data_IF_000648967265
#
_entry.id   IF_000648967265
#
_cell.length_a   1.000
_cell.length_b   1.000
_cell.length_c   1.000
_cell.angle_alpha   90.00
_cell.angle_beta   90.00
_cell.angle_gamma   90.00
#
_symmetry.space_group_name_H-M   'P 1'
#
loop_
_entity.id
_entity.type
_entity.pdbx_description
1 polymer ?
#
# COMPACT_ATOMS: atom_id res chain seq x y z
N UNK A 1 28.52 59.46 4.27
CA UNK A 1 28.14 58.24 3.22
C UNK A 1 27.99 57.13 3.81
N UNK A 2 26.69 56.79 4.20
CA UNK A 2 26.63 55.74 4.80
C UNK A 2 25.75 54.88 4.09
N UNK A 3 25.90 53.71 3.65
CA UNK A 3 25.77 52.17 3.42
C UNK A 3 23.64 52.16 3.44
N UNK A 4 23.11 52.20 2.94
CA UNK A 4 21.39 51.62 3.28
C UNK A 4 21.81 50.18 3.84
N UNK A 5 21.44 50.00 4.81
CA UNK A 5 20.66 49.07 5.57
C UNK A 5 19.31 48.04 4.25
N UNK A 6 20.16 46.90 4.07
CA UNK A 6 19.67 45.86 3.99
C UNK A 6 18.53 45.06 4.90
N UNK A 7 17.66 45.79 5.49
CA UNK A 7 16.81 45.10 6.41
C UNK A 7 15.86 44.45 5.60
N UNK A 8 15.51 42.87 6.19
CA UNK A 8 14.80 42.04 6.72
C UNK A 8 13.38 42.23 6.09
N UNK A 9 12.91 41.31 5.38
CA UNK A 9 11.83 41.18 4.84
C UNK A 9 11.00 39.43 4.61
N UNK A 10 11.64 38.51 5.37
CA UNK A 10 11.95 37.10 5.39
C UNK A 10 11.18 36.28 6.64
N UNK A 11 10.95 37.25 7.63
CA UNK A 11 10.80 35.64 8.55
C UNK A 11 9.09 35.79 8.76
N UNK A 12 8.50 36.43 8.73
CA UNK A 12 6.64 36.34 8.41
C UNK A 12 6.13 34.76 8.45
N UNK A 13 6.60 34.90 6.79
CA UNK A 13 6.34 33.66 5.85
C UNK A 13 6.60 31.95 6.00
N UNK A 14 7.76 32.11 6.31
CA UNK A 14 8.59 30.97 7.22
C UNK A 14 8.00 30.19 8.13
N UNK A 15 6.95 31.07 9.32
CA UNK A 15 6.52 30.58 10.27
C UNK A 15 5.79 30.08 10.14
N UNK A 16 4.42 30.60 8.92
CA UNK A 16 3.32 30.10 8.71
C UNK A 16 2.97 28.59 8.09
N UNK A 17 4.36 28.39 6.80
CA UNK A 17 4.43 26.96 6.53
C UNK A 17 5.69 26.01 7.47
N UNK A 18 5.93 26.70 7.93
CA UNK A 18 6.65 25.93 8.92
C UNK A 18 6.51 24.29 9.73
N UNK A 19 5.18 24.18 10.17
CA UNK A 19 4.13 22.67 10.21
C UNK A 19 4.43 21.55 9.30
N UNK A 20 4.40 22.20 7.87
CA UNK A 20 4.80 21.34 6.48
C UNK A 20 6.30 21.78 6.05
N UNK A 21 7.21 22.74 6.51
CA UNK A 21 8.39 22.88 5.91
C UNK A 21 9.41 21.44 6.72
N UNK A 22 8.60 21.24 7.66
CA UNK A 22 9.37 20.81 9.18
C UNK A 22 9.24 18.77 8.85
N UNK A 23 8.35 18.81 7.83
CA UNK A 23 8.20 17.47 8.10
C UNK A 23 9.59 16.73 6.99
N UNK A 24 9.70 15.40 6.74
CA UNK A 24 10.72 14.40 6.26
C UNK A 24 9.82 14.40 4.60
N UNK A 25 11.03 14.25 3.95
CA UNK A 25 10.55 14.23 2.24
C UNK A 25 10.29 12.68 2.08
N UNK A 26 8.96 11.94 1.35
CA UNK A 26 8.03 12.78 0.92
C UNK A 26 7.46 13.45 2.11
N UNK A 27 6.74 14.99 2.07
CA UNK A 27 6.14 15.76 2.66
C UNK A 27 4.24 15.12 2.93
N UNK A 28 3.98 14.40 4.15
CA UNK A 28 2.51 13.80 3.74
C UNK A 28 1.76 15.24 4.50
N UNK A 29 0.55 14.79 3.37
CA UNK A 29 -0.30 16.28 3.52
C UNK A 29 -1.74 15.65 3.64
N UNK A 30 -2.47 15.63 4.96
CA UNK A 30 -4.11 15.57 4.47
C UNK A 30 -4.77 16.79 4.33
N UNK A 31 -5.41 17.01 3.21
CA UNK A 31 -6.23 17.68 2.96
C UNK A 31 -8.18 17.73 3.29
N UNK A 32 -8.65 18.42 3.95
CA UNK A 32 -9.62 17.96 4.91
C UNK A 32 -10.70 19.01 4.51
N UNK A 33 -10.36 20.34 3.72
CA UNK A 33 -11.24 21.74 3.29
C UNK A 33 -12.37 21.02 2.07
N UNK A 34 -13.15 21.63 2.19
CA UNK A 34 -14.32 21.50 0.65
C UNK A 34 -13.56 21.31 -0.62
N UNK A 35 -13.81 20.70 -1.35
CA UNK A 35 -13.76 19.99 -2.69
C UNK A 35 -13.57 21.45 -3.35
N UNK A 36 -14.49 22.23 -3.01
CA UNK A 36 -14.16 23.83 -4.01
C UNK A 36 -13.05 24.16 -3.52
N UNK A 37 -12.38 24.03 -2.16
CA UNK A 37 -11.63 24.70 -2.00
C UNK A 37 -9.85 24.20 -1.99
N UNK A 38 -10.15 22.76 -2.09
CA UNK A 38 -9.22 21.97 -2.56
C UNK A 38 -8.96 21.73 -3.70
N UNK A 39 -9.81 22.11 -4.89
CA UNK A 39 -9.81 22.12 -6.57
C UNK A 39 -9.15 23.33 -6.28
N UNK A 40 -9.83 24.34 -6.19
CA UNK A 40 -9.14 25.94 -6.09
C UNK A 40 -7.49 26.06 -6.03
N UNK A 41 -6.80 25.89 -4.74
CA UNK A 41 -5.83 25.54 -4.79
C UNK A 41 -5.10 24.53 -3.60
N UNK A 42 -3.93 23.84 -3.62
CA UNK A 42 -3.90 23.01 -2.40
C UNK A 42 -2.41 22.46 -2.90
N UNK A 43 -1.72 22.07 -1.43
CA UNK A 43 0.25 21.39 -1.74
C UNK A 43 -0.52 20.47 -2.55
N UNK A 44 0.96 20.78 -3.14
CA UNK A 44 1.54 19.59 -4.46
C UNK A 44 1.75 18.78 -3.46
N UNK A 45 0.95 17.49 -4.24
CA UNK A 45 0.78 15.66 -4.09
C UNK A 45 -0.03 15.66 -2.54
N UNK A 46 -0.81 16.74 -2.10
CA UNK A 46 -1.39 16.51 -0.69
C UNK A 46 -2.71 15.50 -1.27
N UNK A 47 -2.96 14.80 -0.58
CA UNK A 47 -3.86 13.67 -0.10
C UNK A 47 -5.19 14.34 0.08
N UNK A 48 -6.35 14.06 -0.01
CA UNK A 48 -7.48 14.57 -0.13
C UNK A 48 -8.77 13.66 0.73
N UNK A 49 -9.52 14.09 1.19
CA UNK A 49 -10.37 13.43 1.85
C UNK A 49 -11.68 14.73 2.48
N UNK A 50 -12.73 14.75 2.20
CA UNK A 50 -14.13 15.55 2.32
C UNK A 50 -15.11 14.30 2.38
N UNK A 51 -16.57 14.97 3.01
CA UNK A 51 -16.18 15.80 3.89
C UNK A 51 -15.50 15.09 5.14
N UNK A 52 -14.84 15.54 6.67
CA UNK A 52 -14.43 15.43 7.45
C UNK A 52 -14.66 13.91 8.05
N UNK A 53 -16.44 13.72 8.17
CA UNK A 53 -17.06 12.48 8.87
C UNK A 53 -16.76 11.43 7.99
N UNK A 54 -15.54 11.99 6.51
CA UNK A 54 -15.86 10.21 6.11
C UNK A 54 -14.32 10.31 6.40
N UNK A 55 -13.69 10.42 7.26
CA UNK A 55 -12.07 10.01 7.69
C UNK A 55 -12.25 8.68 8.65
N UNK A 56 -13.35 8.58 9.17
CA UNK A 56 -14.03 7.26 9.90
C UNK A 56 -14.02 6.06 9.35
N UNK A 57 -14.46 6.23 7.87
CA UNK A 57 -14.53 4.98 7.11
C UNK A 57 -12.84 4.82 6.32
N UNK A 58 -12.04 5.90 6.56
CA UNK A 58 -10.38 6.00 5.89
C UNK A 58 -9.03 6.04 6.99
N UNK A 59 -9.77 5.60 8.00
CA UNK A 59 -8.75 5.61 9.00
C UNK A 59 -7.37 4.99 8.84
N UNK A 60 -7.75 3.79 7.97
CA UNK A 60 -6.45 2.73 7.43
C UNK A 60 -6.02 3.65 5.91
N UNK A 61 -5.91 4.84 6.11
CA UNK A 61 -5.10 5.28 5.09
C UNK A 61 -4.23 6.45 5.49
N UNK A 62 -4.33 6.17 6.84
CA UNK A 62 -3.49 7.15 7.66
C UNK A 62 -2.24 6.80 7.97
N UNK A 63 -1.16 7.59 8.22
CA UNK A 63 0.39 7.52 8.34
C UNK A 63 0.31 6.53 9.61
N UNK A 64 1.52 6.00 9.63
CA UNK A 64 1.67 5.09 11.10
C UNK A 64 1.97 5.99 12.45
N UNK A 65 1.52 5.28 13.57
CA UNK A 65 1.32 5.93 14.48
C UNK A 65 2.05 7.69 15.06
N UNK A 66 3.35 7.01 14.76
CA UNK A 66 4.64 7.76 14.94
C UNK A 66 5.12 8.31 13.67
N UNK A 67 4.62 8.54 12.08
CA UNK A 67 4.60 9.60 11.30
C UNK A 67 4.54 10.76 11.33
N UNK A 68 5.26 11.80 11.00
CA UNK A 68 4.21 13.02 11.05
C UNK A 68 3.93 13.29 9.78
N UNK A 69 2.80 14.38 9.75
CA UNK A 69 1.90 14.68 8.84
C UNK A 69 1.48 15.99 8.80
N UNK A 70 0.88 16.84 7.81
CA UNK A 70 0.16 17.96 8.04
C UNK A 70 -1.10 17.43 7.63
N UNK A 71 -2.40 18.19 8.57
CA UNK A 71 -3.52 18.20 8.39
C UNK A 71 -4.16 19.47 8.12
N UNK A 72 -3.91 19.52 7.07
CA UNK A 72 -4.55 20.64 6.44
C UNK A 72 -6.54 20.74 6.93
N UNK A 73 -6.93 21.80 7.34
CA UNK A 73 -8.78 21.61 7.66
C UNK A 73 -9.26 23.56 7.43
N UNK A 74 -10.09 23.86 7.15
CA UNK A 74 -11.35 25.04 7.20
C UNK A 74 -11.14 25.51 8.87
N UNK A 75 -10.77 26.64 8.83
CA UNK A 75 -11.36 27.14 10.29
C UNK A 75 -12.88 26.49 10.92
N UNK A 76 -13.96 26.51 10.01
CA UNK A 76 -15.07 25.98 10.50
C UNK A 76 -15.20 24.67 10.74
N UNK A 77 -14.48 24.14 10.62
CA UNK A 77 -14.11 22.57 11.07
C UNK A 77 -13.36 22.10 12.19
N UNK A 78 -13.06 23.06 12.61
CA UNK A 78 -11.98 23.57 14.37
C UNK A 78 -12.50 21.72 14.90
N UNK A 79 -13.49 22.13 15.10
CA UNK A 79 -14.28 20.64 16.65
C UNK A 79 -14.23 19.36 15.99
N UNK A 80 -14.33 19.07 15.10
CA UNK A 80 -14.59 17.66 14.21
C UNK A 80 -13.11 17.44 14.04
N UNK A 81 -12.47 18.27 13.45
CA UNK A 81 -10.76 17.95 13.44
C UNK A 81 -10.10 17.69 14.34
N UNK A 82 -10.45 18.47 15.41
CA UNK A 82 -9.84 17.99 16.76
C UNK A 82 -10.49 16.99 17.35
N UNK A 83 -11.30 16.86 17.39
CA UNK A 83 -11.75 15.53 17.66
C UNK A 83 -11.77 13.93 17.51
N UNK A 84 -11.34 13.99 15.98
CA UNK A 84 -10.80 12.99 14.84
C UNK A 84 -9.45 12.37 15.12
N UNK A 85 -8.35 14.10 15.43
CA UNK A 85 -7.24 13.86 15.78
C UNK A 85 -6.35 13.98 16.93
N UNK A 86 -7.84 13.73 18.54
CA UNK A 86 -7.07 13.57 19.55
C UNK A 86 -5.81 13.12 20.18
N UNK A 87 -6.24 11.69 19.25
CA UNK A 87 -5.69 10.60 20.25
C UNK A 87 -4.07 10.31 18.75
N UNK A 88 -3.70 11.32 18.22
CA UNK A 88 -2.82 10.72 16.84
C UNK A 88 -2.03 11.99 17.34
N UNK A 89 -0.88 12.10 17.60
CA UNK A 89 0.24 12.69 18.19
C UNK A 89 1.14 13.39 17.14
N UNK A 90 1.05 12.52 16.21
CA UNK A 90 2.01 12.82 14.96
C UNK A 90 1.36 13.69 13.73
N UNK A 91 0.00 14.08 13.97
CA UNK A 91 -0.76 14.99 13.35
C UNK A 91 -0.48 16.24 13.44
N UNK A 92 -0.36 17.50 12.17
CA UNK A 92 0.49 18.66 12.41
C UNK A 92 -0.90 19.40 12.23
N UNK A 93 -2.20 20.02 12.67
CA UNK A 93 -3.38 20.50 12.71
C UNK A 93 -3.06 22.33 11.90
N UNK A 94 -3.27 22.66 10.95
CA UNK A 94 -3.59 23.64 10.31
C UNK A 94 -4.99 23.87 10.10
N UNK A 95 -5.46 24.84 10.26
CA UNK A 95 -6.91 25.55 9.98
C UNK A 95 -6.69 26.98 9.73
N UNK A 96 -7.17 26.77 8.25
CA UNK A 96 -7.29 27.74 7.33
C UNK A 96 -8.75 28.86 7.69
N UNK A 97 -8.83 30.11 7.53
CA UNK A 97 -10.20 30.67 7.97
C UNK A 97 -9.82 32.11 7.73
N UNK A 98 -10.54 33.15 7.91
CA UNK A 98 -10.79 34.87 7.66
C UNK A 98 -10.59 35.08 9.28
N UNK A 99 -9.65 35.99 9.20
CA UNK A 99 -9.12 36.14 10.50
C UNK A 99 -10.37 36.99 11.68
N UNK A 100 -10.59 37.30 10.92
CA UNK A 100 -12.24 38.35 11.64
C UNK A 100 -12.94 37.50 11.93
N UNK A 101 -13.63 36.19 11.82
CA UNK A 101 -14.29 35.28 12.24
C UNK A 101 -14.03 34.61 13.74
N UNK A 102 -12.57 34.69 14.20
CA UNK A 102 -12.32 33.81 15.45
C UNK A 102 -11.21 34.86 16.07
N UNK A 103 -11.77 35.31 16.91
CA UNK A 103 -11.49 35.68 17.96
C UNK A 103 -12.49 36.12 19.19
N UNK A 104 -13.02 34.86 19.87
CA UNK A 104 -13.08 35.02 21.21
C UNK A 104 -12.98 33.52 21.86
N UNK A 105 -11.68 32.96 21.70
CA UNK A 105 -11.61 31.32 21.97
C UNK A 105 -10.47 31.13 22.52
N UNK A 106 -9.90 30.66 23.69
CA UNK A 106 -8.15 30.50 24.60
C UNK A 106 -7.54 30.31 23.19
N UNK A 107 -6.42 30.44 23.37
CA UNK A 107 -5.05 29.80 22.34
C UNK A 107 -5.26 28.41 22.54
N UNK A 108 -5.27 27.59 21.48
CA UNK A 108 -5.44 26.45 20.91
C UNK A 108 -4.29 25.97 21.70
N UNK A 109 -4.86 24.69 22.86
CA UNK A 109 -4.23 23.39 23.17
C UNK A 109 -3.39 22.68 22.58
N UNK A 110 -2.52 22.15 22.31
CA UNK A 110 -2.22 21.13 21.95
C UNK A 110 -1.98 21.16 19.96
N UNK A 111 -0.92 22.04 19.68
CA UNK A 111 0.04 21.78 18.38
C UNK A 111 -0.73 22.01 17.05
N UNK A 112 -2.31 22.83 17.52
CA UNK A 112 -3.02 23.62 15.99
C UNK A 112 -2.84 24.82 16.20
N UNK A 113 -2.62 25.40 15.12
CA UNK A 113 -2.72 26.67 14.63
C UNK A 113 -3.84 27.05 13.75
N UNK A 114 -3.79 28.11 13.67
CA UNK A 114 -4.75 28.83 13.06
C UNK A 114 -4.49 29.78 12.05
N UNK A 115 -4.66 30.04 10.44
CA UNK A 115 -3.38 31.19 9.85
C UNK A 115 -4.88 32.21 9.09
N UNK A 116 -4.71 32.73 8.35
CA UNK A 116 -5.51 33.66 7.24
C UNK A 116 -5.02 32.72 5.99
N UNK A 117 -6.34 31.93 5.54
CA UNK A 117 -5.85 31.28 4.08
C UNK A 117 -5.36 31.90 3.20
N UNK A 118 -5.55 33.02 2.58
CA UNK A 118 -4.74 34.15 1.69
C UNK A 118 -3.36 33.95 2.38
N UNK A 119 -2.88 34.20 3.58
CA UNK A 119 -1.59 34.09 3.46
C UNK A 119 -0.90 33.04 3.55
N UNK A 120 -1.69 31.72 4.14
CA UNK A 120 -1.46 30.49 3.75
C UNK A 120 -0.84 30.33 2.47
N UNK A 121 -1.77 30.65 1.61
CA UNK A 121 -1.40 30.05 0.21
C UNK A 121 -0.63 31.12 -0.74
N UNK A 122 -0.57 32.06 -0.88
CA UNK A 122 0.36 33.14 -1.17
C UNK A 122 1.65 32.46 -0.39
N UNK A 123 2.15 32.69 1.03
CA UNK A 123 2.99 31.70 1.24
C UNK A 123 3.96 30.66 0.39
N UNK A 124 2.66 29.59 0.18
CA UNK A 124 2.93 28.57 -0.32
C UNK A 124 3.17 28.60 -1.79
N UNK A 125 2.65 29.33 -2.54
CA UNK A 125 2.78 30.38 -3.88
C UNK A 125 4.06 30.41 -4.17
N UNK A 126 4.68 31.15 -3.30
CA UNK A 126 6.08 31.54 -3.30
C UNK A 126 7.12 30.52 -3.40
N UNK A 127 6.76 29.71 -2.86
CA UNK A 127 7.71 28.75 -2.67
C UNK A 127 7.45 27.35 -3.92
N UNK A 128 6.14 27.72 -5.03
CA UNK A 128 5.99 26.87 -5.68
C UNK A 128 5.14 25.48 -4.90
N UNK A 129 4.54 25.41 -3.94
CA UNK A 129 3.86 24.28 -3.42
C UNK A 129 2.42 24.42 -3.96
N UNK A 130 1.97 25.43 -4.93
CA UNK A 130 0.44 25.19 -4.39
C UNK A 130 -0.05 24.73 -6.19
N UNK A 131 -1.07 23.92 -6.42
CA UNK A 131 -1.36 23.47 -7.02
C UNK A 131 -2.75 23.45 -7.52
N UNK A 132 -3.56 23.52 -8.47
CA UNK A 132 -5.05 23.67 -8.73
C UNK A 132 -5.39 22.15 -9.43
N UNK A 133 -6.81 21.84 -9.50
CA UNK A 133 -7.01 20.82 -10.24
C UNK A 133 -9.02 21.03 -10.56
N UNK A 134 -9.23 20.35 -11.38
CA UNK A 134 -10.51 20.06 -11.54
C UNK A 134 -11.46 19.26 -11.09
N UNK A 135 -11.00 18.23 -11.00
CA UNK A 135 -11.32 17.06 -10.39
C UNK A 135 -10.24 16.09 -9.62
N UNK A 136 -10.60 14.80 -8.63
CA UNK A 136 -8.86 13.97 -8.23
C UNK A 136 -8.76 13.17 -9.49
N UNK A 137 -10.08 12.47 -10.08
CA UNK A 137 -9.57 11.53 -11.10
C UNK A 137 -8.27 12.45 -12.49
N UNK A 138 -8.55 13.66 -12.35
CA UNK A 138 -7.67 14.24 -13.45
C UNK A 138 -6.16 14.13 -12.64
N UNK A 139 -6.19 14.70 -11.30
CA UNK A 139 -4.55 14.68 -10.55
C UNK A 139 -4.13 13.14 -10.65
N UNK A 140 -5.12 12.29 -10.32
CA UNK A 140 -4.24 11.08 -9.95
C UNK A 140 -4.02 10.27 -11.74
N UNK A 141 -4.92 10.56 -12.69
CA UNK A 141 -4.63 10.19 -13.93
C UNK A 141 -3.47 10.87 -14.97
N UNK A 142 -3.35 11.76 -14.25
CA UNK A 142 -2.52 13.15 -15.58
C UNK A 142 -1.50 12.34 -16.17
N UNK A 143 -0.54 12.53 -17.11
CA UNK A 143 0.52 12.33 -17.44
C UNK A 143 1.42 13.39 -16.61
N UNK A 144 1.56 14.55 -15.81
CA UNK A 144 1.66 15.27 -15.42
C UNK A 144 2.03 14.61 -13.90
N UNK A 145 2.91 14.08 -13.31
CA UNK A 145 3.23 13.17 -12.45
C UNK A 145 3.39 14.12 -11.27
N UNK A 146 3.82 15.79 -11.55
CA UNK A 146 3.93 16.41 -10.36
C UNK A 146 3.31 16.57 -9.41
N UNK A 147 2.12 16.29 -9.61
CA UNK A 147 0.97 16.76 -8.07
C UNK A 147 0.16 15.58 -8.42
N UNK A 148 0.71 13.79 -8.91
CA UNK A 148 -0.14 12.44 -8.29
C UNK A 148 -0.32 12.36 -6.46
N UNK A 149 -1.27 12.47 -6.29
CA UNK A 149 -1.36 12.46 -4.36
C UNK A 149 -0.46 11.46 -3.75
N UNK A 150 0.82 11.94 -2.71
CA UNK A 150 1.66 10.69 -2.37
C UNK A 150 0.01 9.77 -1.19
N UNK A 151 0.48 8.50 -1.12
CA UNK A 151 -0.05 7.85 -0.02
C UNK A 151 0.10 7.88 1.37
N UNK A 152 -0.30 8.37 2.21
CA UNK A 152 -0.26 8.81 3.38
C UNK A 152 -0.12 7.43 4.27
N UNK A 153 -0.07 5.98 4.09
CA UNK A 153 0.18 5.02 4.43
C UNK A 153 1.43 4.81 3.82
N UNK A 154 2.33 3.89 4.38
CA UNK A 154 3.67 3.02 4.08
C UNK A 154 3.22 1.67 3.56
N UNK A 155 3.84 1.10 2.60
CA UNK A 155 3.80 -0.12 2.35
C UNK A 155 4.50 -0.91 2.96
N UNK A 156 4.71 -2.75 3.75
CA UNK A 156 5.67 -2.98 4.59
C UNK A 156 7.01 -2.66 3.99
N UNK A 157 8.44 -2.85 4.78
CA UNK A 157 9.21 -2.49 3.88
C UNK A 157 9.89 -3.96 3.24
N UNK A 158 9.53 -4.88 3.59
CA UNK A 158 9.63 -5.94 2.57
C UNK A 158 8.76 -5.88 1.05
N UNK A 159 7.66 -5.89 1.16
CA UNK A 159 6.81 -5.32 -0.17
C UNK A 159 7.94 -4.04 -0.90
N UNK A 160 8.03 -3.16 -0.15
CA UNK A 160 9.20 -1.59 -0.99
C UNK A 160 10.37 -2.42 -1.59
N UNK A 161 10.59 -2.97 -0.67
CA UNK A 161 12.41 -3.53 -1.36
C UNK A 161 11.85 -4.29 -2.58
N UNK A 162 11.02 -5.48 -2.17
CA UNK A 162 11.08 -6.48 -3.49
C UNK A 162 10.25 -5.96 -4.73
N UNK A 163 9.34 -4.72 -4.61
CA UNK A 163 8.87 -4.06 -5.57
C UNK A 163 9.84 -3.17 -6.62
N UNK A 164 10.96 -2.63 -5.87
CA UNK A 164 11.64 -1.66 -6.52
C UNK A 164 12.42 -2.63 -6.97
N UNK A 165 12.83 -3.46 -6.62
CA UNK A 165 13.93 -4.39 -7.15
C UNK A 165 13.33 -5.30 -8.27
N UNK A 166 12.04 -5.54 -8.34
CA UNK A 166 11.42 -6.01 -9.67
C UNK A 166 11.33 -4.71 -10.85
N UNK A 167 10.68 -3.57 -10.27
CA UNK A 167 10.57 -2.48 -11.57
C UNK A 167 12.37 -2.28 -11.51
N UNK A 168 13.35 -2.57 -11.17
CA UNK A 168 14.75 -2.23 -11.43
C UNK A 168 14.77 -3.45 -12.73
N UNK A 169 14.50 -4.62 -12.65
CA UNK A 169 14.81 -5.48 -13.51
C UNK A 169 14.11 -5.28 -14.89
N UNK A 170 14.97 -5.20 -16.21
CA UNK A 170 14.46 -5.10 -17.20
C UNK A 170 13.06 -6.01 -17.55
N UNK A 171 12.06 -5.65 -18.11
CA UNK A 171 10.99 -6.69 -18.66
C UNK A 171 11.35 -7.03 -19.92
N UNK A 172 11.25 -8.01 -20.38
CA UNK A 172 11.47 -8.77 -22.11
C UNK A 172 9.81 -8.18 -22.73
N UNK A 173 8.78 -8.03 -22.09
CA UNK A 173 7.80 -7.23 -22.87
C UNK A 173 7.48 -6.30 -21.96
N UNK A 174 6.34 -5.54 -22.55
CA UNK A 174 5.98 -4.28 -22.29
C UNK A 174 4.47 -4.63 -21.57
N UNK A 175 4.09 -6.01 -21.27
CA UNK A 175 2.85 -6.28 -20.29
C UNK A 175 2.93 -5.72 -18.92
N UNK A 176 1.38 -5.21 -18.40
CA UNK A 176 1.91 -4.82 -16.77
C UNK A 176 2.56 -6.11 -15.62
N UNK A 177 3.02 -6.00 -15.31
CA UNK A 177 3.50 -6.82 -14.14
C UNK A 177 2.28 -6.85 -12.98
N UNK A 178 2.19 -8.00 -12.71
CA UNK A 178 1.10 -8.96 -11.76
C UNK A 178 1.08 -8.82 -10.56
N UNK A 179 0.41 -8.63 -9.19
CA UNK A 179 0.61 -8.78 -8.26
C UNK A 179 -0.50 -9.69 -7.54
N UNK A 180 -0.27 -10.62 -6.82
CA UNK A 180 -1.64 -11.28 -6.24
C UNK A 180 -1.33 -10.80 -4.37
N UNK A 181 -1.81 -10.35 -4.44
CA UNK A 181 -2.01 -10.00 -2.26
C UNK A 181 -2.87 -10.91 -1.38
N UNK A 182 -2.35 -11.88 -0.81
CA UNK A 182 -3.22 -13.04 -0.28
C UNK A 182 -3.21 -12.66 1.11
N UNK A 183 -4.70 -12.53 1.72
CA UNK A 183 -4.81 -11.86 3.28
C UNK A 183 -4.73 -10.50 3.15
N UNK A 184 -5.06 -9.65 2.34
CA UNK A 184 -4.66 -8.41 2.16
C UNK A 184 -4.88 -7.38 3.07
N UNK A 185 -5.78 -7.50 3.58
CA UNK A 185 -6.50 -6.39 4.62
C UNK A 185 -7.72 -5.61 3.99
N UNK A 186 -7.20 -4.19 4.29
CA UNK A 186 -7.42 -3.07 3.26
C UNK A 186 -6.74 -2.62 2.30
N UNK A 187 -5.95 -3.68 1.47
CA UNK A 187 -5.24 -3.38 0.49
C UNK A 187 -4.30 -2.48 0.35
N UNK A 188 -3.41 -2.09 1.38
CA UNK A 188 -2.49 -0.72 1.44
C UNK A 188 -1.51 -1.28 0.68
N UNK A 189 -1.05 -2.19 0.70
CA UNK A 189 0.14 -2.74 0.34
C UNK A 189 0.36 -2.99 -1.25
N UNK A 190 -1.18 -3.81 -1.74
CA UNK A 190 -1.30 -3.76 -2.70
C UNK A 190 -1.63 -1.82 -3.65
N UNK A 191 -2.14 -1.14 -3.04
CA UNK A 191 -2.25 0.57 -3.41
C UNK A 191 -1.54 0.74 -3.55
N UNK A 192 0.01 0.58 -2.41
CA UNK A 192 0.89 1.37 -2.65
C UNK A 192 1.56 1.14 -4.41
N UNK A 193 1.34 -0.22 -3.92
CA UNK A 193 2.41 -0.53 -5.30
C UNK A 193 2.08 -0.60 -7.07
N UNK A 194 0.16 -0.42 -6.97
CA UNK A 194 -0.55 0.19 -8.36
C UNK A 194 -0.38 1.06 -8.15
N UNK A 195 -0.39 2.36 -7.38
CA UNK A 195 -1.07 3.99 -7.57
C UNK A 195 0.82 4.01 -7.80
N UNK A 196 1.90 3.78 -6.74
CA UNK A 196 3.24 4.10 -7.10
C UNK A 196 3.86 3.89 -8.37
N UNK A 197 3.13 2.93 -9.11
CA UNK A 197 3.79 2.30 -10.38
C UNK A 197 3.29 3.74 -11.67
N UNK A 198 2.54 4.81 -11.12
CA UNK A 198 2.21 5.79 -12.04
C UNK A 198 3.56 6.81 -12.08
N UNK A 199 4.27 6.93 -10.52
CA UNK A 199 4.69 7.57 -10.36
C UNK A 199 7.03 7.53 -9.97
N UNK A 200 6.66 6.23 -9.71
CA UNK A 200 7.98 5.97 -9.57
C UNK A 200 8.78 5.41 -11.22
N UNK A 201 7.95 5.20 -11.87
CA UNK A 201 9.09 4.93 -13.22
C UNK A 201 9.66 6.56 -13.86
N UNK A 202 10.88 6.68 -13.56
CA UNK A 202 11.57 7.40 -13.94
C UNK A 202 12.03 7.95 -15.48
N UNK A 203 12.15 6.96 -16.21
CA UNK A 203 12.85 7.10 -17.49
C UNK A 203 11.13 6.66 -18.13
N UNK A 204 11.05 7.71 -19.38
CA UNK A 204 9.40 7.37 -20.34
C UNK A 204 9.83 6.15 -21.38
N UNK A 205 11.36 5.78 -21.21
CA UNK A 205 10.79 4.28 -22.28
C UNK A 205 10.97 3.34 -21.39
N UNK A 206 10.73 2.86 -20.03
CA UNK A 206 10.48 1.65 -19.52
C UNK A 206 9.50 2.20 -17.93
N UNK A 207 8.52 2.63 -18.46
CA UNK A 207 6.92 2.74 -17.54
C UNK A 207 6.95 1.01 -17.13
N UNK A 208 7.03 0.76 -16.17
CA UNK A 208 6.60 -0.85 -15.29
C UNK A 208 5.50 -0.53 -14.35
N UNK A 209 4.07 -0.74 -15.44
CA UNK A 209 2.78 -0.88 -14.86
C UNK A 209 2.41 -1.78 -14.29
N UNK A 210 1.55 -1.72 -13.49
CA UNK A 210 1.32 -2.83 -12.58
C UNK A 210 -0.05 -3.48 -12.07
N UNK A 211 -0.34 -4.64 -12.67
CA UNK A 211 -2.13 -5.11 -11.95
C UNK A 211 -2.00 -5.52 -11.07
N UNK A 212 -3.27 -5.76 -10.29
CA UNK A 212 -3.17 -7.07 -9.14
C UNK A 212 -4.26 -7.42 -8.92
N UNK A 213 -4.70 -8.34 -8.04
CA UNK A 213 -5.25 -8.72 -7.53
C UNK A 213 -5.44 -9.26 -6.04
N UNK A 214 -6.26 -8.87 -5.22
CA UNK A 214 -6.69 -9.24 -3.38
C UNK A 214 -7.13 -9.95 -3.26
N UNK A 215 -6.89 -10.81 -1.94
CA UNK A 215 -8.14 -11.70 -1.41
C UNK A 215 -8.19 -11.49 -0.08
N UNK A 216 -9.16 -11.38 0.59
CA UNK A 216 -8.85 -11.82 1.61
C UNK A 216 -10.63 -12.42 2.34
N UNK A 217 -10.96 -13.27 3.77
CA UNK A 217 -11.80 -13.89 4.05
C UNK A 217 -12.71 -12.88 4.96
N UNK A 218 -12.00 -11.45 5.48
CA UNK A 218 -12.77 -10.39 6.21
C UNK A 218 -13.44 -9.46 4.99
N UNK A 219 -14.93 -9.82 4.98
CA UNK A 219 -15.63 -9.68 3.94
C UNK A 219 -15.59 -7.42 4.44
N UNK A 220 -15.49 -7.06 5.68
CA UNK A 220 -15.17 -5.60 5.97
C UNK A 220 -14.05 -5.16 5.57
N UNK A 221 -12.92 -6.21 5.77
CA UNK A 221 -11.49 -5.71 5.41
C UNK A 221 -11.93 -4.95 3.65
N UNK A 222 -12.45 -6.10 2.71
CA UNK A 222 -12.49 -6.19 1.55
C UNK A 222 -12.75 -5.02 0.94
N UNK A 223 -14.34 -4.29 1.62
CA UNK A 223 -15.12 -3.03 1.46
C UNK A 223 -14.04 -1.69 1.71
N UNK A 224 -13.29 -1.64 2.65
CA UNK A 224 -12.45 -0.67 3.45
C UNK A 224 -10.83 -0.89 1.90
N UNK A 225 -10.95 -1.96 1.29
CA UNK A 225 -9.91 -1.80 0.06
C UNK A 225 -10.44 -1.54 -1.01
N UNK A 226 -11.93 -1.66 -1.72
CA UNK A 226 -12.81 -1.05 -2.52
C UNK A 226 -12.72 0.28 -2.47
N UNK A 227 -13.10 0.60 -1.20
CA UNK A 227 -12.80 2.34 -1.29
C UNK A 227 -11.73 2.53 -1.38
N UNK A 228 -10.73 2.24 -0.75
CA UNK A 228 -9.27 2.76 -1.52
C UNK A 228 -9.17 2.51 -2.70
N UNK A 229 -8.79 2.16 -3.54
CA UNK A 229 -8.92 1.52 -5.15
C UNK A 229 -9.97 2.30 -5.75
N UNK A 230 -11.44 2.52 -5.21
CA UNK A 230 -11.77 3.67 -5.60
C UNK A 230 -11.46 5.22 -5.42
N UNK A 231 -11.02 5.31 -4.68
CA UNK A 231 -10.36 7.07 -3.91
C UNK A 231 -8.89 6.95 -4.77
N UNK A 232 -8.12 6.23 -5.00
CA UNK A 232 -7.04 6.22 -6.06
C UNK A 232 -6.95 5.87 -7.47
N UNK A 233 -8.72 5.81 -8.22
CA UNK A 233 -9.05 5.41 -9.25
C UNK A 233 -8.18 4.29 -9.75
N UNK A 234 -8.13 3.50 -8.84
CA UNK A 234 -7.17 1.67 -9.65
C UNK A 234 -8.53 1.06 -10.30
N UNK A 235 -9.88 1.14 -9.95
CA UNK A 235 -10.79 0.11 -10.37
C UNK A 235 -11.17 0.41 -12.23
N UNK A 236 -10.66 -0.97 -13.18
CA UNK A 236 -11.09 -0.48 -14.08
C UNK A 236 -12.12 -0.26 -15.01
N UNK A 237 -12.94 -0.37 -14.17
CA UNK A 237 -14.72 -0.08 -14.44
C UNK A 237 -15.02 1.55 -14.27
N UNK A 238 -14.62 2.43 -13.13
CA UNK A 238 -14.73 3.20 -13.10
C UNK A 238 -13.69 4.43 -14.11
N UNK A 239 -13.04 3.88 -15.37
CA UNK A 239 -12.65 4.35 -16.21
C UNK A 239 -13.05 4.10 -17.36
N UNK A 240 -13.11 5.40 -17.92
CA UNK A 240 -13.71 5.46 -19.52
C UNK A 240 -13.15 4.69 -20.07
N UNK A 241 -13.24 3.86 -21.40
CA UNK A 241 -12.30 3.74 -22.25
C UNK A 241 -11.70 4.96 -22.95
N UNK A 242 -10.71 5.18 -22.66
CA UNK A 242 -9.94 6.27 -23.29
C UNK A 242 -8.90 5.52 -24.49
N UNK A 243 -8.71 5.44 -25.44
CA UNK A 243 -7.95 5.00 -26.57
C UNK A 243 -5.98 5.26 -26.17
N UNK A 244 -5.85 5.15 -24.77
CA UNK A 244 -4.62 4.82 -24.40
C UNK A 244 -3.33 3.41 -24.89
N UNK A 245 -2.66 3.67 -25.58
CA UNK A 245 -1.28 2.27 -25.76
C UNK A 245 -0.86 2.08 -24.74
N UNK A 246 -1.11 2.33 -23.64
CA UNK A 246 -0.38 2.42 -22.57
C UNK A 246 -0.71 1.76 -21.07
N UNK A 247 -0.29 0.27 -21.04
CA UNK A 247 -1.47 -0.66 -19.88
C UNK A 247 -1.42 1.19 -18.53
N UNK A 248 -2.29 1.16 -17.99
CA UNK A 248 -2.57 2.08 -16.88
C UNK A 248 -2.46 0.82 -15.96
N UNK A 249 -1.97 1.09 -14.70
CA UNK A 249 -2.40 0.54 -13.22
C UNK A 249 -3.98 0.45 -12.76
N UNK A 250 -3.99 -0.81 -12.27
CA UNK A 250 -5.37 -1.09 -11.95
C UNK A 250 -5.74 -2.56 -10.72
N UNK A 251 -6.53 -2.22 -9.84
CA UNK A 251 -6.85 -3.38 -9.33
C UNK A 251 -8.13 -4.42 -10.18
N UNK A 252 -7.36 -5.28 -10.25
CA UNK A 252 -8.49 -6.42 -11.37
C UNK A 252 -9.29 -7.06 -10.63
N UNK A 253 -9.35 -7.11 -9.69
CA UNK A 253 -10.26 -8.05 -8.57
C UNK A 253 -10.35 -7.74 -7.44
N UNK A 254 -10.79 -7.51 -6.45
CA UNK A 254 -10.78 -8.11 -4.73
C UNK A 254 -11.86 -9.26 -4.55
N UNK A 255 -11.42 -10.42 -3.94
CA UNK A 255 -11.74 -11.40 -3.95
C UNK A 255 -12.29 -11.78 -2.17
N UNK A 256 -13.59 -12.39 -2.43
CA UNK A 256 -13.48 -12.84 -0.93
C UNK A 256 -13.72 -14.33 -0.70
N UNK A 257 -12.63 -15.03 -0.03
CA UNK A 257 -12.34 -16.33 -0.58
C UNK A 257 -11.68 -16.63 0.85
N UNK A 258 -11.68 -17.52 1.30
CA UNK A 258 -10.52 -17.69 2.62
C UNK A 258 -9.68 -19.36 2.26
N UNK A 259 -8.44 -19.75 2.52
CA UNK A 259 -7.48 -20.25 2.65
C UNK A 259 -8.15 -21.94 3.39
N UNK A 260 -8.04 -22.77 3.15
CA UNK A 260 -8.80 -23.93 3.85
C UNK A 260 -7.43 -24.89 4.43
N UNK A 261 -7.74 -25.72 5.18
CA UNK A 261 -6.68 -26.20 6.22
C UNK A 261 -5.65 -27.44 5.11
N UNK A 262 -6.41 -27.94 4.19
CA UNK A 262 -6.03 -28.47 3.01
C UNK A 262 -5.45 -27.78 1.78
N UNK A 263 -5.33 -26.46 1.99
CA UNK A 263 -4.21 -25.87 0.90
C UNK A 263 -5.10 -25.14 -0.51
N UNK A 264 -6.12 -25.16 -0.16
CA UNK A 264 -7.44 -24.90 -1.44
C UNK A 264 -8.26 -23.51 -1.18
N UNK A 265 -7.96 -22.90 -1.95
CA UNK A 265 -8.69 -21.33 -1.99
C UNK A 265 -10.30 -20.98 -2.38
N UNK A 266 -11.15 -21.21 -1.30
CA UNK A 266 -12.24 -21.73 -1.40
C UNK A 266 -13.13 -20.35 -1.62
N UNK A 267 -13.97 -19.99 -2.93
CA UNK A 267 -14.90 -18.33 -2.93
C UNK A 267 -15.50 -18.91 -1.66
N UNK A 268 -16.11 -17.33 -1.23
CA UNK A 268 -17.30 -16.99 -0.38
C UNK A 268 -18.25 -16.31 -1.38
N UNK A 269 -19.69 -16.73 -0.55
CA UNK A 269 -20.78 -15.62 -1.12
C UNK A 269 -21.78 -15.33 0.14
N UNK A 270 -22.63 -14.89 0.15
CA UNK A 270 -23.66 -14.05 1.04
C UNK A 270 -23.05 -13.70 2.11
N UNK A 271 -23.54 -13.30 3.35
CA UNK A 271 -23.15 -12.55 4.37
C UNK A 271 -22.64 -13.22 5.49
N UNK A 272 -22.57 -12.52 6.42
CA UNK A 272 -21.38 -12.82 7.48
C UNK A 272 -20.20 -13.53 7.31
N UNK A 273 -20.04 -15.20 7.84
CA UNK A 273 -18.60 -15.47 7.69
C UNK A 273 -18.83 -16.23 6.46
N UNK A 274 -19.70 -15.86 5.34
CA UNK A 274 -19.94 -16.38 3.80
C UNK A 274 -20.09 -18.38 3.71
N UNK A 275 -20.68 -18.45 2.91
CA UNK A 275 -21.28 -19.56 2.11
C UNK A 275 -19.70 -19.96 1.65
N UNK A 276 -19.26 -21.11 1.24
CA UNK A 276 -18.06 -21.53 0.53
C UNK A 276 -18.46 -22.17 -0.74
N UNK A 277 -17.81 -21.64 -2.12
CA UNK A 277 -18.18 -22.74 -3.10
C UNK A 277 -17.28 -23.57 -3.40
N UNK A 278 -17.18 -24.89 -4.16
CA UNK A 278 -16.81 -25.79 -3.68
C UNK A 278 -16.02 -26.51 -5.53
N UNK A 279 -17.11 -25.83 -6.06
CA UNK A 279 -17.06 -26.48 -7.46
C UNK A 279 -18.15 -25.24 -8.55
N UNK A 280 -17.63 -25.29 -10.02
CA UNK A 280 -18.30 -24.32 -10.77
C UNK A 280 -19.95 -24.57 -10.82
N UNK A 281 -20.34 -25.67 -10.55
CA UNK A 281 -21.98 -26.30 -10.59
C UNK A 281 -22.66 -25.41 -9.09
N UNK A 282 -21.77 -24.91 -8.26
CA UNK A 282 -22.24 -23.92 -7.43
C UNK A 282 -23.14 -22.55 -7.31
N UNK A 283 -21.98 -22.17 -7.90
CA UNK A 283 -21.92 -20.94 -9.58
C UNK A 283 -20.77 -20.83 -10.48
N UNK A 284 -20.85 -20.89 -11.56
CA UNK A 284 -20.12 -20.64 -12.09
C UNK A 284 -20.05 -19.47 -12.79
N UNK A 285 -20.64 -18.51 -12.60
CA UNK A 285 -20.07 -17.35 -12.30
C UNK A 285 -19.09 -16.73 -12.20
N UNK A 286 -19.09 -17.17 -10.59
CA UNK A 286 -18.05 -16.41 -9.58
C UNK A 286 -17.08 -17.58 -9.45
N UNK A 287 -17.38 -18.83 -9.78
CA UNK A 287 -15.96 -19.89 -10.19
C UNK A 287 -15.47 -19.33 -11.83
N UNK A 288 -16.06 -18.86 -12.52
CA UNK A 288 -15.50 -18.49 -13.85
C UNK A 288 -14.57 -16.96 -13.29
N UNK A 289 -14.67 -15.70 -12.53
CA UNK A 289 -13.75 -14.75 -12.18
C UNK A 289 -12.58 -15.51 -11.54
N UNK A 290 -12.64 -16.03 -11.04
CA UNK A 290 -11.21 -16.51 -10.24
C UNK A 290 -10.49 -17.00 -11.14
N UNK A 291 -11.04 -18.05 -12.08
CA UNK A 291 -10.26 -18.31 -13.39
C UNK A 291 -9.70 -17.46 -14.33
N UNK A 292 -10.38 -16.63 -14.30
CA UNK A 292 -10.21 -15.61 -15.28
C UNK A 292 -8.69 -14.59 -15.29
N UNK A 293 -8.92 -14.17 -13.75
CA UNK A 293 -7.56 -13.92 -12.86
C UNK A 293 -7.05 -14.80 -12.50
N UNK A 294 -6.58 -16.07 -12.91
CA UNK A 294 -5.30 -17.07 -12.89
C UNK A 294 -5.22 -17.31 -11.69
N UNK A 295 -6.34 -17.72 -10.52
CA UNK A 295 -6.55 -18.37 -9.35
C UNK A 295 -6.98 -19.85 -9.57
N UNK A 296 -7.24 -20.50 -10.65
CA UNK A 296 -7.85 -21.99 -11.08
C UNK A 296 -6.88 -23.06 -10.27
N UNK A 297 -5.68 -22.37 -10.22
CA UNK A 297 -4.71 -23.28 -9.95
C UNK A 297 -4.75 -23.71 -7.79
N UNK A 298 -5.27 -23.23 -7.24
CA UNK A 298 -5.91 -23.08 -5.79
C UNK A 298 -6.93 -23.23 -5.61
N UNK A 299 -8.25 -23.54 -6.99
CA UNK A 299 -9.62 -23.39 -6.63
C UNK A 299 -9.66 -25.09 -5.66
N UNK A 300 -10.94 -25.62 -5.06
CA UNK A 300 -10.93 -26.74 -4.68
C UNK A 300 -11.32 -27.66 -5.55
N UNK A 301 -10.79 -29.13 -6.21
CA UNK A 301 -11.54 -29.89 -6.84
C UNK A 301 -10.09 -29.65 -8.25
N UNK A 302 -9.37 -29.30 -8.50
CA UNK A 302 -8.29 -29.28 -9.85
C UNK A 302 -7.29 -29.83 -9.55
N UNK A 303 -7.23 -31.23 -9.61
CA UNK A 303 -6.23 -32.45 -9.77
C UNK A 303 -5.39 -32.57 -9.63
N UNK A 304 -5.18 -31.61 -10.79
CA UNK A 304 -3.90 -32.00 -11.30
C UNK A 304 -3.47 -30.71 -12.60
N UNK A 305 -3.07 -29.68 -12.20
CA UNK A 305 -2.58 -28.82 -13.78
C UNK A 305 -0.71 -28.89 -13.98
N UNK A 306 -1.02 -28.98 -15.18
CA UNK A 306 0.46 -29.01 -15.75
C UNK A 306 1.22 -27.85 -14.72
N UNK A 307 2.53 -28.11 -14.25
CA UNK A 307 3.40 -26.88 -13.37
C UNK A 307 4.04 -25.92 -14.72
N UNK A 308 3.86 -26.61 -15.78
CA UNK A 308 4.32 -25.75 -16.98
C UNK A 308 3.07 -24.96 -17.58
N UNK A 309 1.90 -25.27 -17.31
CA UNK A 309 0.90 -24.80 -17.73
C UNK A 309 0.97 -22.99 -17.75
N UNK A 310 0.60 -22.57 -19.24
CA UNK A 310 0.24 -21.11 -19.41
C UNK A 310 -0.44 -20.16 -17.87
N UNK A 311 -1.04 -20.65 -16.84
CA UNK A 311 -1.62 -20.08 -15.88
C UNK A 311 -0.61 -19.22 -15.06
N UNK A 312 0.74 -19.55 -15.11
CA UNK A 312 1.39 -18.88 -14.26
C UNK A 312 1.58 -17.25 -15.08
N UNK A 313 1.15 -16.36 -13.78
CA UNK A 313 0.45 -15.15 -14.46
C UNK A 313 1.06 -14.14 -13.13
N UNK A 314 1.52 -14.43 -12.16
CA UNK A 314 2.60 -13.14 -11.56
C UNK A 314 3.45 -13.16 -11.05
N UNK A 315 4.48 -12.19 -10.99
CA UNK A 315 5.62 -11.66 -10.88
C UNK A 315 5.58 -11.10 -9.26
N UNK A 316 5.00 -11.18 -8.47
CA UNK A 316 5.14 -11.03 -7.57
C UNK A 316 3.43 -11.90 -6.69
N UNK A 317 3.59 -12.21 -5.61
CA UNK A 317 2.64 -13.02 -4.43
C UNK A 317 2.81 -11.93 -3.43
N UNK A 318 2.39 -11.92 -2.66
CA UNK A 318 2.55 -11.35 -1.49
C UNK A 318 1.75 -12.29 -0.35
N UNK A 319 2.49 -12.74 0.80
CA UNK A 319 1.90 -12.98 2.18
C UNK A 319 2.29 -12.49 3.63
N UNK A 320 1.84 -11.04 3.27
CA UNK A 320 2.30 -9.80 4.22
C UNK A 320 1.19 -10.27 5.32
N UNK A 321 1.72 -10.61 6.91
CA UNK A 321 1.38 -10.82 7.73
C UNK A 321 0.03 -11.16 7.76
N UNK A 322 0.46 -12.65 6.88
CA UNK A 322 -0.86 -13.58 6.33
C UNK A 322 0.35 -15.19 5.91
N UNK A 323 0.18 -16.15 7.19
CA UNK A 323 1.19 -17.22 6.76
C UNK A 323 0.34 -18.33 6.55
N UNK A 324 -0.15 -18.76 5.36
CA UNK A 324 -1.24 -19.79 4.97
C UNK A 324 -0.86 -21.14 4.76
N UNK A 325 -0.15 -21.42 5.77
CA UNK A 325 0.71 -22.70 5.55
C UNK A 325 0.43 -23.99 4.85
N UNK A 326 -0.78 -24.27 4.68
CA UNK A 326 -1.34 -24.85 3.68
C UNK A 326 -1.38 -24.30 2.22
N UNK A 327 -1.68 -23.11 1.94
CA UNK A 327 -2.03 -23.59 0.70
C UNK A 327 -0.52 -22.83 -0.02
N UNK A 328 1.19 -22.32 0.69
CA UNK A 328 2.19 -22.10 0.25
C UNK A 328 2.34 -23.04 -0.41
N UNK A 329 2.65 -24.32 -0.70
CA UNK A 329 2.88 -25.55 -1.32
C UNK A 329 2.32 -25.59 -3.03
N UNK A 330 1.17 -24.75 -3.18
CA UNK A 330 0.82 -24.70 -4.61
C UNK A 330 0.93 -23.32 -5.31
N UNK A 331 1.37 -22.62 -4.42
CA UNK A 331 1.84 -20.85 -4.66
C UNK A 331 3.09 -20.96 -6.36
N UNK A 332 3.36 -21.79 -6.05
CA UNK A 332 4.91 -22.15 -7.15
C UNK A 332 4.18 -22.06 -8.56
N UNK A 333 2.86 -22.75 -8.70
CA UNK A 333 1.82 -23.03 -9.79
C UNK A 333 1.94 -21.40 -10.66
N UNK A 334 1.40 -20.35 -9.58
CA UNK A 334 0.98 -19.08 -10.19
C UNK A 334 2.20 -18.15 -10.65
N UNK A 335 3.01 -18.44 -9.98
CA UNK A 335 4.52 -17.53 -10.32
C UNK A 335 5.09 -17.83 -11.19
N UNK A 336 5.50 -16.86 -12.32
CA UNK A 336 5.88 -16.44 -13.33
C UNK A 336 7.42 -17.12 -13.51
N UNK A 337 8.24 -17.59 -14.14
CA UNK A 337 9.98 -17.14 -14.12
C UNK A 337 10.70 -16.21 -14.10
N UNK A 338 11.12 -15.95 -12.73
CA UNK A 338 11.78 -14.46 -12.82
C UNK A 338 10.59 -13.69 -11.59
N UNK A 339 9.44 -14.12 -11.28
CA UNK A 339 8.41 -14.02 -10.10
C UNK A 339 8.60 -14.51 -8.84
N UNK A 340 8.33 -13.63 -7.38
CA UNK A 340 8.46 -13.29 -6.32
C UNK A 340 7.40 -13.73 -5.69
N UNK A 341 7.71 -15.03 -4.69
CA UNK A 341 6.43 -14.95 -3.45
C UNK A 341 7.11 -14.63 -2.19
N UNK A 342 6.53 -13.15 -1.51
CA UNK A 342 7.35 -12.49 -0.31
C UNK A 342 6.46 -13.35 0.77
N UNK A 343 6.93 -14.01 1.56
CA UNK A 343 6.60 -14.39 3.25
C UNK A 343 7.11 -13.33 4.14
N UNK A 344 6.26 -12.85 4.38
CA UNK A 344 6.43 -11.72 5.63
C UNK A 344 5.69 -11.40 6.51
N UNK A 345 5.73 -12.48 8.15
CA UNK A 345 4.96 -12.53 9.43
C UNK A 345 5.78 -12.35 10.22
N UNK A 346 5.18 -13.10 11.39
CA UNK A 346 6.04 -13.17 12.65
C UNK A 346 6.95 -14.37 12.96
N UNK A 347 7.28 -14.44 13.23
CA UNK A 347 8.43 -15.50 13.25
C UNK A 347 8.69 -16.05 14.90
N UNK A 348 9.33 -17.70 14.82
CA UNK A 348 10.13 -18.34 16.15
C UNK A 348 11.33 -18.32 15.74
N UNK A 349 11.85 -17.55 16.23
CA UNK A 349 13.49 -16.92 16.32
C UNK A 349 14.04 -18.07 16.44
N UNK A 350 15.30 -18.75 15.78
CA UNK A 350 16.21 -19.91 16.38
C UNK A 350 17.76 -18.89 17.26
N UNK A 351 18.34 -19.36 18.15
CA UNK A 351 18.97 -18.61 18.99
C UNK A 351 20.00 -17.58 18.13
N UNK A 352 20.58 -18.78 16.97
CA UNK A 352 21.32 -17.39 16.63
C UNK A 352 20.60 -16.37 15.49
N UNK A 353 19.31 -16.51 15.61
CA UNK A 353 18.52 -15.38 14.46
C UNK A 353 18.09 -14.38 15.63
N UNK A 354 17.95 -15.02 16.75
CA UNK A 354 17.60 -13.67 17.88
C UNK A 354 18.80 -13.10 18.06
N UNK A 355 20.05 -13.78 18.35
CA UNK A 355 21.22 -12.67 18.49
C UNK A 355 21.58 -12.10 17.73
N UNK A 356 21.26 -12.44 16.23
CA UNK A 356 20.94 -11.28 15.32
C UNK A 356 20.53 -10.40 15.37
N UNK A 357 19.10 -10.48 15.17
CA UNK A 357 18.38 -9.67 15.62
C UNK A 357 18.13 -8.51 16.80
N UNK A 358 18.62 -9.04 18.10
CA UNK A 358 19.05 -8.12 18.83
C UNK A 358 20.06 -7.08 18.87
N UNK A 359 21.34 -7.57 18.28
CA UNK A 359 22.24 -6.44 17.57
C UNK A 359 21.83 -5.57 16.77
N UNK A 360 21.33 -6.08 15.20
CA UNK A 360 20.69 -5.19 14.36
C UNK A 360 19.56 -4.48 14.95
N UNK A 361 18.70 -4.80 15.69
CA UNK A 361 17.29 -4.13 16.21
C UNK A 361 17.33 -4.02 17.99
N UNK A 362 18.28 -3.24 18.41
CA UNK A 362 18.07 -3.49 19.75
C UNK A 362 17.02 -2.74 20.62
N UNK A 363 16.36 -2.26 20.38
CA UNK A 363 14.70 -1.39 20.50
C UNK A 363 13.53 -2.12 20.15
N UNK A 364 13.85 -3.31 19.01
CA UNK A 364 12.56 -4.17 18.92
C UNK A 364 12.46 -5.34 19.82
N UNK A 365 10.79 -5.61 19.93
CA UNK A 365 10.57 -6.79 20.64
C UNK A 365 10.24 -8.23 19.99
N UNK A 366 11.71 -8.61 20.36
CA UNK A 366 11.85 -9.94 20.20
C UNK A 366 11.03 -11.13 20.70
N UNK A 367 10.24 -11.10 22.49
CA UNK A 367 9.54 -11.90 22.67
C UNK A 367 7.79 -11.05 22.45
N UNK A 368 7.14 -11.88 21.91
CA UNK A 368 5.58 -11.59 22.08
C UNK A 368 4.80 -12.70 21.62
N UNK A 369 3.49 -12.48 22.53
CA UNK A 369 2.63 -14.10 22.53
C UNK A 369 2.03 -14.26 21.36
N UNK A 370 1.23 -13.02 20.91
CA UNK A 370 0.27 -13.22 19.68
C UNK A 370 1.04 -12.73 18.35
N UNK A 371 0.90 -13.88 17.07
CA UNK A 371 -0.06 -14.90 17.09
C UNK A 371 1.26 -15.89 17.86
N UNK A 372 0.45 -17.08 18.21
CA UNK A 372 0.83 -18.21 18.97
C UNK A 372 2.04 -18.90 18.01
N UNK A 373 3.07 -19.32 18.68
CA UNK A 373 4.33 -20.08 18.17
C UNK A 373 3.92 -20.80 17.00
N UNK A 374 3.04 -21.74 17.15
CA UNK A 374 2.22 -22.26 16.02
C UNK A 374 1.94 -21.74 14.54
N UNK A 375 1.37 -20.40 15.02
CA UNK A 375 1.17 -19.63 13.61
C UNK A 375 2.69 -18.65 12.82
N UNK A 376 3.40 -18.83 13.75
CA UNK A 376 4.53 -18.22 13.30
C UNK A 376 5.27 -19.07 12.47
N UNK A 377 6.10 -18.62 11.42
CA UNK A 377 6.66 -19.31 10.65
C UNK A 377 8.44 -19.32 10.89
N UNK A 378 8.60 -20.63 11.12
CA UNK A 378 8.90 -21.62 12.29
C UNK A 378 10.85 -21.40 11.30
N UNK A 379 12.17 -21.70 12.29
CA UNK A 379 13.16 -21.93 11.70
C UNK A 379 13.53 -23.38 10.45
N UNK A 380 14.12 -22.69 9.27
CA UNK A 380 14.05 -23.65 8.12
C UNK A 380 12.92 -23.64 7.21
N UNK A 381 11.73 -23.28 7.41
CA UNK A 381 10.31 -23.56 6.95
C UNK A 381 10.74 -23.13 5.62
N UNK A 382 11.21 -21.94 5.00
CA UNK A 382 11.40 -21.20 4.03
C UNK A 382 11.91 -22.09 2.97
N UNK A 383 13.35 -22.46 3.20
CA UNK A 383 14.29 -23.46 2.97
C UNK A 383 13.76 -25.17 2.48
N UNK A 384 12.62 -25.18 3.48
CA UNK A 384 12.06 -26.83 3.31
C UNK A 384 11.21 -26.62 2.48
N UNK A 385 9.91 -25.23 2.27
CA UNK A 385 9.46 -25.20 1.11
C UNK A 385 10.31 -25.18 0.11
N UNK A 386 11.19 -24.48 -0.09
CA UNK A 386 11.75 -24.67 -1.45
C UNK A 386 12.58 -25.57 -1.70
N UNK A 387 13.19 -26.57 -1.02
CA UNK A 387 13.19 -27.81 -1.32
C UNK A 387 11.99 -28.61 -1.73
N UNK A 388 10.82 -28.44 -1.22
CA UNK A 388 9.71 -29.33 -1.19
C UNK A 388 9.04 -28.77 -3.15
N UNK A 389 9.38 -27.72 -3.26
CA UNK A 389 9.43 -27.42 -4.62
C UNK A 389 10.08 -27.80 -5.64
N UNK A 390 11.56 -27.79 -5.78
CA UNK A 390 12.81 -28.58 -6.34
C UNK A 390 12.99 -29.70 -6.34
N UNK A 391 11.91 -30.52 -5.33
CA UNK A 391 12.20 -31.92 -5.54
C UNK A 391 11.16 -32.53 -7.09
N UNK A 392 10.84 -31.51 -7.50
CA UNK A 392 10.01 -32.12 -9.09
C UNK A 392 11.48 -31.98 -9.86
N UNK A 393 11.69 -33.30 -10.12
CA UNK A 393 13.12 -33.85 -11.15
C UNK A 393 13.23 -33.04 -12.62
N UNK A 394 11.58 -33.24 -13.23
CA UNK A 394 10.90 -33.01 -14.39
C UNK A 394 11.01 -30.64 -14.69
N UNK A 395 10.94 -30.21 -13.28
CA UNK A 395 10.43 -28.71 -13.31
C UNK A 395 11.75 -28.36 -14.00
N UNK A 396 11.64 -27.46 -15.17
CA UNK A 396 12.58 -26.35 -16.10
C UNK A 396 12.74 -25.03 -15.27
N UNK A 397 12.50 -24.95 -14.08
CA UNK A 397 12.42 -24.15 -13.10
C UNK A 397 13.16 -24.86 -11.87
N UNK A 398 13.69 -23.49 -11.03
CA UNK A 398 14.32 -23.81 -9.45
C UNK A 398 13.84 -22.63 -8.60
N UNK A 399 13.87 -23.11 -7.49
CA UNK A 399 13.28 -21.95 -6.15
C UNK A 399 14.72 -21.87 -5.53
N UNK A 400 14.37 -20.66 -5.10
CA UNK A 400 15.91 -20.32 -4.01
C UNK A 400 15.46 -19.01 -3.21
N UNK A 401 16.06 -18.84 -1.95
CA UNK A 401 15.95 -17.97 -1.00
C UNK A 401 16.82 -17.08 -1.42
N UNK A 402 16.02 -16.03 -1.91
CA UNK A 402 16.52 -14.80 -2.25
C UNK A 402 17.05 -13.88 -1.66
N UNK A 403 16.59 -13.56 -0.72
CA UNK A 403 16.36 -12.49 0.47
C UNK A 403 15.71 -13.38 1.74
N UNK A 404 16.35 -12.93 3.17
CA UNK A 404 15.47 -13.14 3.94
C UNK A 404 16.21 -12.45 5.81
N UNK A 405 15.12 -11.35 5.74
CA UNK A 405 15.75 -10.33 6.88
C UNK A 405 14.49 -10.59 7.85
N UNK A 406 15.28 -10.11 9.08
CA UNK A 406 14.69 -9.69 10.61
C UNK A 406 14.52 -8.29 10.38
N UNK A 407 12.93 -7.70 10.64
CA UNK A 407 12.87 -6.56 10.28
C UNK A 407 12.02 -6.06 11.69
N UNK A 408 11.71 -5.10 12.71
CA UNK A 408 10.86 -4.58 13.24
C UNK A 408 9.12 -3.99 12.55
N UNK A 409 8.11 -4.13 12.81
CA UNK A 409 7.07 -3.62 12.27
C UNK A 409 6.88 -2.27 12.91
N UNK A 410 5.70 -1.93 12.39
CA UNK A 410 5.11 -0.57 13.43
C UNK A 410 5.04 -0.53 14.70
N UNK A 411 4.66 -1.39 15.51
CA UNK A 411 4.73 -1.71 16.73
C UNK A 411 6.10 -2.03 17.84
N UNK A 412 7.09 -2.14 17.02
CA UNK A 412 8.41 -2.92 17.25
C UNK A 412 8.51 -4.16 17.19
N UNK A 413 7.88 -4.98 17.38
CA UNK A 413 7.85 -6.44 17.11
C UNK A 413 8.68 -7.05 16.01
N UNK A 414 9.40 -8.10 16.21
CA UNK A 414 10.23 -8.63 15.33
C UNK A 414 9.23 -9.82 14.36
N UNK A 415 9.38 -9.30 12.69
CA UNK A 415 9.24 -10.54 11.84
C UNK A 415 10.32 -10.76 10.86
N UNK A 416 10.04 -12.21 10.20
CA UNK A 416 10.83 -12.76 9.35
C UNK A 416 9.97 -12.43 7.63
N UNK A 417 11.21 -11.73 6.55
CA UNK A 417 10.65 -11.31 5.44
C UNK A 417 11.65 -12.28 4.53
N UNK A 418 10.93 -13.04 3.67
CA UNK A 418 11.32 -13.93 2.82
C UNK A 418 11.25 -13.60 1.46
N UNK A 419 12.13 -13.40 0.56
CA UNK A 419 12.05 -13.48 -0.78
C UNK A 419 12.36 -14.63 -1.59
N UNK A 420 11.15 -15.70 -1.68
CA UNK A 420 11.16 -16.94 -2.40
C UNK A 420 11.64 -16.24 -4.11
N UNK A 421 12.17 -16.64 -5.09
CA UNK A 421 12.49 -16.73 -6.47
C UNK A 421 12.19 -17.95 -7.32
N UNK A 422 11.36 -17.56 -8.03
CA UNK A 422 11.67 -18.47 -9.62
C UNK A 422 12.36 -18.45 -10.42
N UNK A 423 13.51 -19.45 -10.68
CA UNK A 423 14.57 -18.68 -11.89
C UNK A 423 14.25 -19.92 -12.58
N UNK A 424 14.22 -19.79 -14.16
CA UNK A 424 14.70 -21.08 -15.26
C UNK A 424 15.80 -21.94 -14.90
N UNK A 425 16.44 -22.95 -15.11
CA UNK A 425 17.26 -23.44 -14.78
C UNK A 425 17.98 -23.41 -15.76
N UNK A 426 19.23 -23.10 -15.60
CA UNK A 426 20.16 -23.42 -16.89
C UNK A 426 20.27 -24.29 -17.50
N UNK A 427 19.76 -24.29 -19.10
CA UNK A 427 20.69 -25.66 -19.82
C UNK A 427 21.81 -25.78 -19.65
N UNK A 428 21.68 -27.66 -19.36
CA UNK A 428 23.34 -27.85 -19.34
C UNK A 428 24.52 -27.75 -20.48
#
# INVERSE_FOLDING_TARGET
>A
MAEPDAQCTSQAGDDILRPYLSLDAPRLVLDLRPDAAFHREHLVQSYHIAPVSELKSRYSYLPPRNVPFLVLADALQRDDVIEAFATISSARIVLVGDELAYDQGAAPTGGVRLCSSTAFFDSARQLGLVRSSTTHQQRIAADDKQDVPTPLFRPSNAVRRTVLQLEATPQVDLSPRRVLDLGCGAARDLAWILHGSRTRSAAASSRVAWTGVAIDNWKAALRRAEQLMDDLHLDPSASQPQPSTQSSPACEKLLWAKCTDTGELEPLVGTGKGRSIRSAAEDADLWNEYVQVGLEPLLPSVKELDKDSPHAQFDLILCVRFHPRALLPRLDRLVRPGGVILLSHFVTLSDAERDAAARAHPHATLDYDSPPHKGRIQPGEAEALVDAWNRSPDSLHTWTVADSVLEPIEDGRIIKSVALCKTRRASA
#
